data_IF_492231798668
#
_entry.id   IF_492231798668
#
_cell.length_a   1.000
_cell.length_b   1.000
_cell.length_c   1.000
_cell.angle_alpha   90.00
_cell.angle_beta   90.00
_cell.angle_gamma   90.00
#
_symmetry.space_group_name_H-M   'P 1'
#
loop_
_entity.id
_entity.type
_entity.pdbx_description
1 polymer ?
#
# COMPACT_ATOMS: atom_id res chain seq x y z
N UNK A 1 -23.70 14.01 -3.03
CA UNK A 1 -24.44 12.95 -3.17
C UNK A 1 -25.57 12.99 -3.83
N UNK A 2 -26.07 13.96 -3.90
CA UNK A 2 -27.65 13.76 -4.94
C UNK A 2 -27.22 13.62 -6.35
N UNK A 3 -26.02 14.74 -6.89
CA UNK A 3 -25.72 14.90 -8.39
C UNK A 3 -25.33 13.43 -9.08
N UNK A 4 -24.00 12.51 -7.91
CA UNK A 4 -23.46 11.30 -7.98
C UNK A 4 -24.19 10.26 -7.63
N UNK A 5 -25.28 10.21 -6.75
CA UNK A 5 -26.25 8.83 -6.99
C UNK A 5 -27.99 9.58 -6.74
N UNK A 6 -28.36 9.54 -7.69
CA UNK A 6 -29.89 10.06 -7.58
C UNK A 6 -30.94 9.09 -6.39
N UNK A 7 -30.66 8.18 -7.05
CA UNK A 7 -31.43 6.83 -6.56
C UNK A 7 -31.46 6.81 -5.16
N UNK A 8 -30.65 7.51 -4.35
CA UNK A 8 -30.94 7.70 -2.99
C UNK A 8 -32.39 8.97 -2.70
N UNK A 9 -32.85 9.73 -3.61
CA UNK A 9 -33.96 10.31 -3.77
C UNK A 9 -35.10 9.10 -3.56
N UNK A 10 -35.05 7.95 -3.69
CA UNK A 10 -35.96 6.90 -4.33
C UNK A 10 -36.04 5.67 -3.18
N UNK A 11 -35.19 6.36 -1.82
CA UNK A 11 -35.31 5.56 -0.77
C UNK A 11 -35.63 6.17 0.44
N UNK A 12 -36.65 5.46 1.16
CA UNK A 12 -36.94 6.18 2.41
C UNK A 12 -35.93 6.60 3.40
N UNK A 13 -35.98 7.79 3.68
CA UNK A 13 -35.07 8.65 4.75
C UNK A 13 -35.14 7.82 5.53
N UNK A 14 -35.73 7.59 6.58
CA UNK A 14 -36.14 7.18 7.87
C UNK A 14 -35.90 5.65 8.01
N UNK A 15 -36.11 4.75 7.18
CA UNK A 15 -35.77 3.25 7.36
C UNK A 15 -34.59 3.37 6.14
N UNK A 16 -33.55 4.09 5.81
CA UNK A 16 -32.63 3.75 4.83
C UNK A 16 -31.44 4.19 5.13
N UNK A 17 -31.41 5.84 5.65
CA UNK A 17 -30.15 6.56 5.72
C UNK A 17 -29.85 7.07 7.01
N UNK A 18 -31.25 7.14 7.89
CA UNK A 18 -31.47 7.18 9.64
C UNK A 18 -30.68 6.52 10.37
N UNK A 19 -30.73 5.05 10.04
CA UNK A 19 -30.12 3.82 10.86
C UNK A 19 -28.78 3.53 10.14
N UNK A 20 -27.82 4.23 9.63
CA UNK A 20 -26.80 4.38 9.10
C UNK A 20 -26.03 5.25 9.40
N UNK A 21 -26.23 6.46 9.22
CA UNK A 21 -25.67 7.71 10.54
C UNK A 21 -25.93 7.73 11.60
N UNK A 22 -27.04 6.63 12.34
CA UNK A 22 -26.88 6.56 13.76
C UNK A 22 -25.66 5.85 14.01
N UNK A 23 -25.85 4.72 12.66
CA UNK A 23 -24.42 3.68 13.29
C UNK A 23 -23.43 4.04 13.08
N UNK A 24 -23.00 4.86 11.76
CA UNK A 24 -21.76 5.81 12.01
C UNK A 24 -21.57 6.74 13.12
N UNK A 25 -21.94 7.79 13.80
CA UNK A 25 -22.11 7.90 14.86
C UNK A 25 -22.05 7.60 16.07
N UNK A 26 -22.87 6.82 16.33
CA UNK A 26 -21.66 5.49 17.52
C UNK A 26 -20.65 4.64 17.12
N UNK A 27 -20.44 4.65 15.93
CA UNK A 27 -18.90 4.01 15.74
C UNK A 27 -17.65 5.15 15.77
N UNK A 28 -18.16 6.66 15.88
CA UNK A 28 -17.42 7.71 16.44
C UNK A 28 -17.41 8.98 15.04
N UNK A 29 -17.80 8.62 14.05
CA UNK A 29 -17.65 9.29 13.08
C UNK A 29 -18.72 11.05 13.75
N UNK A 30 -18.06 12.26 13.77
CA UNK A 30 -18.79 13.60 13.48
C UNK A 30 -19.64 13.36 12.50
N UNK A 31 -20.56 14.19 12.34
CA UNK A 31 -21.61 14.86 11.38
C UNK A 31 -20.91 15.34 9.79
N UNK A 32 -19.79 16.22 10.07
CA UNK A 32 -19.16 16.24 8.99
C UNK A 32 -18.11 15.35 8.46
N UNK A 33 -17.51 14.59 9.12
CA UNK A 33 -17.06 13.06 8.80
C UNK A 33 -17.89 12.04 7.92
N UNK A 34 -19.01 11.84 8.50
CA UNK A 34 -20.55 11.67 7.75
C UNK A 34 -20.31 11.78 6.28
N UNK A 35 -21.01 13.27 6.63
CA UNK A 35 -21.27 13.83 5.25
C UNK A 35 -19.85 13.53 4.16
N UNK A 36 -18.69 13.62 4.35
CA UNK A 36 -17.44 13.27 3.84
C UNK A 36 -17.71 12.18 3.33
N UNK A 37 -18.02 11.08 3.78
CA UNK A 37 -17.83 9.72 3.28
C UNK A 37 -18.97 9.14 3.04
N UNK A 38 -19.98 9.55 3.26
CA UNK A 38 -20.91 9.51 2.64
C UNK A 38 -20.60 10.32 0.75
N UNK A 39 -20.18 11.08 0.94
CA UNK A 39 -19.98 12.26 -0.51
C UNK A 39 -19.01 11.38 -1.14
N UNK A 40 -18.05 11.22 -0.45
CA UNK A 40 -17.25 9.92 -1.17
C UNK A 40 -17.31 8.33 -1.73
N UNK A 41 -18.28 7.25 -0.85
CA UNK A 41 -19.40 6.49 -0.54
C UNK A 41 -20.25 6.52 -0.30
N UNK A 42 -21.21 6.78 -1.14
CA UNK A 42 -22.61 6.85 -1.78
C UNK A 42 -22.87 5.34 -1.51
N UNK A 43 -22.20 4.45 -2.39
CA UNK A 43 -22.09 3.22 -2.59
C UNK A 43 -22.88 2.27 -1.16
N UNK A 44 -22.22 2.70 -0.18
CA UNK A 44 -22.84 2.12 1.47
C UNK A 44 -24.33 2.49 1.42
N UNK A 45 -24.89 3.59 0.73
CA UNK A 45 -26.19 3.70 0.56
C UNK A 45 -27.49 2.87 0.53
N UNK A 46 -27.01 1.86 -0.44
CA UNK A 46 -27.67 0.63 -1.33
C UNK A 46 -27.17 -1.17 -0.31
N UNK A 47 -25.94 -0.47 0.35
CA UNK A 47 -25.46 -1.67 1.11
C UNK A 47 -26.51 -2.26 2.18
N UNK A 48 -26.74 -3.37 3.02
CA UNK A 48 -27.76 -3.41 4.28
C UNK A 48 -26.36 -3.36 5.66
N UNK A 49 -27.28 -2.53 6.02
CA UNK A 49 -26.42 -1.77 7.53
C UNK A 49 -26.61 -3.32 8.15
N UNK A 50 -27.28 -4.14 8.65
CA UNK A 50 -26.98 -5.54 9.43
C UNK A 50 -26.07 -6.22 8.69
N UNK A 51 -26.09 -6.64 7.29
CA UNK A 51 -25.55 -7.84 6.57
C UNK A 51 -24.46 -7.42 6.36
N UNK A 52 -24.32 -6.13 6.06
CA UNK A 52 -22.63 -5.69 5.15
C UNK A 52 -21.86 -4.44 6.07
N UNK A 53 -22.51 -3.70 6.39
CA UNK A 53 -22.09 -2.01 7.13
C UNK A 53 -21.40 -2.65 8.25
N UNK A 54 -22.50 -3.27 8.83
CA UNK A 54 -21.84 -3.52 10.83
C UNK A 54 -21.08 -4.78 10.42
N UNK A 55 -21.01 -5.56 9.78
CA UNK A 55 -19.85 -6.70 10.21
C UNK A 55 -18.54 -6.50 8.97
N UNK A 56 -18.65 -5.64 8.50
CA UNK A 56 -17.57 -4.74 7.84
C UNK A 56 -16.51 -3.79 8.88
N UNK A 57 -17.63 -2.98 9.69
CA UNK A 57 -16.67 -2.02 10.44
C UNK A 57 -16.39 -2.96 11.62
N UNK A 58 -17.03 -3.90 12.37
CA UNK A 58 -17.05 -5.01 13.47
C UNK A 58 -15.39 -5.62 12.64
N UNK A 59 -15.30 -5.93 11.57
CA UNK A 59 -13.63 -6.59 11.26
C UNK A 59 -12.85 -5.68 11.53
N UNK A 60 -13.02 -4.13 10.53
CA UNK A 60 -12.10 -3.32 10.09
C UNK A 60 -11.42 -2.85 12.00
N UNK A 61 -12.49 -2.51 12.75
CA UNK A 61 -12.03 -2.69 14.39
C UNK A 61 -11.60 -4.14 14.97
N UNK A 62 -11.45 -4.93 14.29
CA UNK A 62 -10.41 -5.86 14.71
C UNK A 62 -9.28 -6.47 14.54
N UNK A 63 -8.95 -5.63 13.20
CA UNK A 63 -8.02 -5.48 12.40
C UNK A 63 -6.75 -4.49 12.57
N UNK A 64 -7.47 -3.50 14.13
CA UNK A 64 -6.61 -2.42 13.93
C UNK A 64 -5.98 -3.07 15.44
N UNK A 65 -4.44 -2.24 15.35
CA UNK A 65 -3.55 -3.04 16.18
C UNK A 65 -4.07 -2.31 17.97
N UNK A 66 -4.47 -2.57 19.08
CA UNK A 66 -4.62 -2.48 19.99
C UNK A 66 -3.46 -1.58 20.60
N UNK A 67 -2.84 -0.66 20.09
CA UNK A 67 -1.77 0.02 20.95
C UNK A 67 -2.75 0.59 22.28
N UNK A 68 -2.22 0.99 23.77
CA UNK A 68 -2.70 0.99 25.07
C UNK A 68 -3.14 2.55 25.00
N UNK A 69 -2.97 3.27 23.85
CA UNK A 69 -4.04 4.82 24.05
C UNK A 69 -4.85 4.86 23.23
N UNK A 70 -6.30 4.61 24.04
CA UNK A 70 -7.21 5.52 23.67
C UNK A 70 -8.46 5.15 22.03
N UNK A 71 -9.45 4.42 22.14
CA UNK A 71 -10.66 4.33 22.17
C UNK A 71 -11.32 5.32 20.64
N UNK A 72 -10.50 6.46 19.90
CA UNK A 72 -10.77 7.64 18.93
C UNK A 72 -10.18 7.14 17.77
N UNK A 73 -9.19 5.94 17.86
CA UNK A 73 -8.22 5.63 16.54
C UNK A 73 -8.91 5.09 15.15
N UNK A 74 -10.14 4.84 14.70
CA UNK A 74 -10.83 4.37 13.88
C UNK A 74 -11.25 5.18 12.89
N UNK A 75 -12.10 6.06 13.22
CA UNK A 75 -12.76 7.39 12.70
C UNK A 75 -11.75 7.63 12.14
N UNK A 76 -10.87 8.39 12.91
CA UNK A 76 -9.61 9.32 12.39
C UNK A 76 -8.81 8.56 11.65
N UNK A 77 -8.02 7.03 11.69
CA UNK A 77 -7.93 5.91 10.58
C UNK A 77 -8.69 6.16 9.04
N UNK A 78 -9.82 5.98 9.32
CA UNK A 78 -10.69 6.14 8.19
C UNK A 78 -10.75 7.45 7.59
N UNK A 79 -10.48 8.28 8.35
CA UNK A 79 -10.56 10.12 7.73
C UNK A 79 -8.96 10.10 7.39
N UNK A 80 -8.08 9.79 8.02
CA UNK A 80 -6.97 9.76 6.86
C UNK A 80 -6.69 9.17 5.91
N UNK A 81 -6.91 8.13 5.58
CA UNK A 81 -7.56 7.22 4.15
C UNK A 81 -8.06 7.63 3.09
N UNK A 82 -9.38 8.56 3.72
CA UNK A 82 -10.23 9.61 2.51
C UNK A 82 -9.14 10.30 2.73
N UNK A 83 -8.45 11.25 3.22
CA UNK A 83 -7.61 12.05 2.74
C UNK A 83 -6.50 12.02 2.00
N UNK A 84 -5.89 10.48 2.05
CA UNK A 84 -4.99 10.23 1.20
C UNK A 84 -5.58 9.75 0.01
N UNK A 85 -7.10 9.85 -0.04
CA UNK A 85 -7.65 9.48 -1.61
C UNK A 85 -7.86 8.25 -1.84
N UNK A 86 -7.83 7.23 -0.92
CA UNK A 86 -8.70 5.75 -1.03
C UNK A 86 -9.65 6.10 -1.66
N UNK A 87 -10.41 4.84 -2.13
CA UNK A 87 -11.75 5.12 -2.86
C UNK A 87 -12.53 3.97 -1.39
N UNK A 88 -13.53 4.18 -0.90
CA UNK A 88 -13.98 3.09 0.84
C UNK A 88 -15.01 2.25 -0.35
N UNK A 89 -15.07 2.06 -1.41
CA UNK A 89 -15.83 1.10 -2.49
C UNK A 89 -14.99 0.07 -2.45
N UNK A 90 -13.78 0.27 -2.35
CA UNK A 90 -12.38 -0.15 -3.26
C UNK A 90 -12.09 -1.22 -2.04
N UNK A 91 -11.70 -2.38 -1.90
CA UNK A 91 -10.57 -3.52 -1.32
C UNK A 91 -9.92 -3.09 -0.95
N UNK A 92 -9.42 -2.38 -1.28
CA UNK A 92 -7.76 -1.42 -0.91
C UNK A 92 -8.30 -1.05 0.49
N UNK A 93 -9.44 -0.41 0.13
CA UNK A 93 -9.77 0.27 1.34
C UNK A 93 -9.60 -0.50 2.96
N UNK A 94 -10.08 -1.37 2.63
CA UNK A 94 -9.88 -2.32 3.65
C UNK A 94 -8.06 -2.21 4.78
N UNK A 95 -7.24 -2.94 3.61
CA UNK A 95 -6.02 -3.18 3.33
C UNK A 95 -5.57 -1.35 3.98
N UNK A 96 -6.09 -0.10 3.47
CA UNK A 96 -5.72 1.12 3.77
C UNK A 96 -5.65 1.32 5.31
N UNK A 97 -6.90 1.27 6.08
CA UNK A 97 -7.09 0.96 7.02
C UNK A 97 -6.54 0.55 8.12
N UNK A 98 -6.20 -0.45 7.87
CA UNK A 98 -5.32 -1.50 8.61
C UNK A 98 -3.56 -1.06 8.50
N UNK A 99 -2.82 -0.91 7.98
CA UNK A 99 -1.92 -0.75 7.03
C UNK A 99 -1.33 0.90 7.88
N UNK A 100 -2.18 2.25 7.36
CA UNK A 100 -2.18 3.55 7.72
C UNK A 100 -2.23 3.53 9.36
N UNK A 101 -3.19 3.08 9.61
CA UNK A 101 -3.93 2.85 11.34
C UNK A 101 -2.19 2.17 12.19
N UNK A 102 -1.72 1.47 11.67
CA UNK A 102 -0.81 0.75 11.81
C UNK A 102 0.86 1.27 12.89
N UNK A 103 0.92 2.82 11.85
CA UNK A 103 1.79 3.30 11.98
C UNK A 103 1.50 4.45 12.44
N UNK A 104 1.95 5.41 13.59
CA UNK A 104 1.79 7.04 13.97
C UNK A 104 2.23 7.82 12.94
N UNK A 105 1.43 9.01 12.79
CA UNK A 105 1.59 10.14 12.06
C UNK A 105 2.98 10.18 11.93
N UNK A 106 3.74 10.51 13.17
CA UNK A 106 4.97 10.82 13.18
C UNK A 106 6.09 10.08 12.61
N UNK A 107 5.72 8.68 12.66
CA UNK A 107 6.13 7.67 11.61
C UNK A 107 6.39 7.97 10.42
N UNK A 108 5.00 8.14 10.14
CA UNK A 108 4.52 8.07 8.80
C UNK A 108 5.34 9.33 7.78
N UNK A 109 5.30 10.63 8.67
CA UNK A 109 5.47 11.58 8.31
C UNK A 109 7.49 11.12 7.61
N UNK A 110 8.34 10.62 8.57
CA UNK A 110 9.79 10.32 8.42
C UNK A 110 9.40 9.34 7.11
N UNK A 111 8.70 8.35 6.89
CA UNK A 111 8.80 7.75 5.99
C UNK A 111 8.46 8.70 4.63
N UNK A 112 7.36 9.46 4.46
CA UNK A 112 7.14 10.49 3.57
C UNK A 112 8.49 11.29 3.22
N UNK A 113 9.29 11.63 4.60
CA UNK A 113 10.55 12.37 4.13
C UNK A 113 11.39 11.30 3.24
N UNK A 114 11.12 10.08 3.52
CA UNK A 114 12.29 9.51 2.51
C UNK A 114 11.83 9.37 1.72
N UNK A 115 11.16 9.15 1.11
CA UNK A 115 10.40 9.45 -0.30
C UNK A 115 10.90 10.77 -0.90
N UNK A 116 10.41 11.99 -0.49
CA UNK A 116 11.05 13.11 -0.92
C UNK A 116 12.87 13.42 -0.78
N UNK A 117 13.41 13.08 -0.06
CA UNK A 117 14.77 12.65 -0.15
C UNK A 117 15.72 12.14 -1.33
N UNK A 118 14.74 10.93 -1.72
CA UNK A 118 15.06 10.51 -3.68
C UNK A 118 14.17 11.39 -4.33
N UNK A 119 13.56 12.35 -3.99
CA UNK A 119 13.12 13.39 -4.96
C UNK A 119 11.38 13.07 -5.55
N UNK A 120 10.46 12.54 -4.78
CA UNK A 120 9.45 12.25 -5.44
C UNK A 120 8.57 13.39 -4.68
N UNK A 121 7.69 14.23 -5.33
CA UNK A 121 6.10 14.90 -5.61
C UNK A 121 5.29 14.34 -3.80
N UNK A 122 4.64 15.34 -3.32
CA UNK A 122 3.67 14.29 -2.82
C UNK A 122 2.30 13.85 -3.23
N UNK A 123 2.48 14.19 -4.78
CA UNK A 123 1.32 13.51 -5.40
C UNK A 123 1.44 12.40 -5.71
N UNK A 124 3.02 11.89 -6.10
CA UNK A 124 3.61 10.53 -6.38
C UNK A 124 3.43 9.82 -5.50
N UNK A 125 3.64 10.13 -3.61
CA UNK A 125 4.28 9.50 -2.77
C UNK A 125 2.25 9.36 -2.42
N UNK A 126 1.52 9.54 -2.53
CA UNK A 126 0.10 9.51 -2.41
C UNK A 126 -0.62 8.49 -3.18
N UNK A 127 0.04 8.81 -4.44
CA UNK A 127 -0.73 7.96 -5.82
C UNK A 127 0.21 6.50 -5.18
N UNK A 128 1.17 6.36 -4.62
CA UNK A 128 1.96 5.10 -4.92
C UNK A 128 1.66 4.25 -2.87
N UNK A 129 1.17 5.52 -1.78
CA UNK A 129 0.32 4.79 -1.23
C UNK A 129 -0.78 3.82 -1.22
N UNK A 130 -2.02 5.15 -1.93
CA UNK A 130 -3.30 4.78 -2.82
C UNK A 130 -2.68 3.12 -3.48
N UNK A 131 -1.78 2.31 -4.27
CA UNK A 131 -1.58 1.76 -5.22
C UNK A 131 -1.64 0.37 -3.90
N UNK A 132 -0.34 0.76 -2.78
CA UNK A 132 0.13 -0.15 -2.10
C UNK A 132 -0.22 0.92 -0.17
N UNK A 133 -0.80 0.74 0.87
CA UNK A 133 -0.61 1.20 1.80
C UNK A 133 0.10 0.26 2.80
N UNK A 134 0.78 -0.85 2.11
CA UNK A 134 1.97 -1.60 2.80
C UNK A 134 3.46 -0.63 2.62
N UNK A 135 3.36 0.02 1.71
CA UNK A 135 4.91 0.76 1.55
C UNK A 135 5.42 2.04 2.40
N UNK A 136 3.85 2.22 3.67
CA UNK A 136 4.05 2.97 4.62
C UNK A 136 4.16 2.17 6.41
N UNK A 137 3.92 1.06 5.95
CA UNK A 137 3.86 -0.01 6.99
C UNK A 137 5.11 -0.83 7.46
N UNK A 138 6.12 -0.66 6.22
CA UNK A 138 7.31 -1.05 6.18
C UNK A 138 8.36 -0.16 7.16
N UNK A 139 9.56 -0.95 7.45
CA UNK A 139 10.59 -0.34 8.22
C UNK A 139 11.17 0.57 7.19
N UNK A 140 11.65 2.13 8.27
CA UNK A 140 12.46 2.93 7.19
C UNK A 140 13.54 2.47 6.26
N UNK A 141 14.31 1.61 7.16
CA UNK A 141 15.60 0.90 6.52
C UNK A 141 15.52 0.44 5.05
N UNK A 142 14.43 -0.63 5.17
CA UNK A 142 13.73 -1.18 4.02
C UNK A 142 13.45 -0.81 2.93
N UNK A 143 12.64 0.58 3.41
CA UNK A 143 11.97 1.95 2.23
C UNK A 143 13.40 2.49 1.65
N UNK A 144 14.43 3.10 2.14
CA UNK A 144 15.37 2.80 1.65
C UNK A 144 16.14 2.51 1.07
N UNK A 145 16.41 1.14 1.24
CA UNK A 145 17.32 -0.08 0.59
C UNK A 145 16.16 -0.34 -1.20
N UNK A 146 15.05 -0.29 -0.86
CA UNK A 146 14.28 -0.55 -2.23
C UNK A 146 14.39 0.40 -3.19
N UNK A 147 13.89 2.44 -2.16
CA UNK A 147 14.58 3.51 -3.72
C UNK A 147 15.59 3.61 -3.88
N UNK A 148 16.97 3.16 -3.22
CA UNK A 148 18.17 3.14 -3.86
C UNK A 148 18.28 2.56 -4.57
N UNK A 149 17.78 0.79 -4.44
CA UNK A 149 17.83 0.79 -5.97
C UNK A 149 17.37 0.38 -7.04
N UNK A 150 16.01 1.31 -6.88
CA UNK A 150 15.51 1.66 -8.17
C UNK A 150 15.36 2.75 -8.89
N UNK A 151 16.20 3.99 -7.70
CA UNK A 151 16.06 5.07 -8.44
C UNK A 151 17.70 5.46 -8.32
N UNK A 152 18.54 5.25 -7.70
CA UNK A 152 19.96 5.10 -7.80
C UNK A 152 20.82 4.31 -8.60
N UNK A 153 20.53 3.00 -8.81
CA UNK A 153 20.70 1.27 -9.13
C UNK A 153 19.80 1.44 -10.94
N UNK A 154 18.74 2.12 -10.73
CA UNK A 154 18.07 1.44 -12.08
C UNK A 154 17.91 3.04 -12.51
N UNK A 155 17.80 3.94 -12.64
CA UNK A 155 17.48 5.42 -12.81
C UNK A 155 16.17 5.16 -13.05
N UNK A 156 15.45 4.54 -12.25
CA UNK A 156 13.73 4.70 -12.41
C UNK A 156 13.30 5.92 -12.02
N UNK A 157 12.45 6.68 -12.55
CA UNK A 157 11.55 7.70 -12.60
C UNK A 157 10.96 7.48 -10.99
N UNK A 158 10.25 8.86 -10.17
CA UNK A 158 9.52 8.44 -9.03
C UNK A 158 8.36 7.89 -9.76
N UNK A 159 7.69 9.22 -11.20
CA UNK A 159 6.66 8.55 -11.74
C UNK A 159 6.19 7.30 -11.55
N UNK A 160 7.60 6.56 -12.56
CA UNK A 160 6.82 5.23 -12.94
C UNK A 160 6.92 4.42 -11.91
N UNK A 161 7.79 4.59 -10.76
CA UNK A 161 7.34 3.39 -9.68
C UNK A 161 6.11 4.23 -9.03
N UNK A 162 5.29 5.19 -8.89
CA UNK A 162 4.28 5.34 -8.17
C UNK A 162 2.81 4.90 -9.35
N UNK A 163 3.43 4.93 -10.52
CA UNK A 163 2.66 4.50 -11.66
C UNK A 163 2.07 2.83 -11.27
N UNK A 164 3.23 1.99 -11.42
CA UNK A 164 3.37 0.91 -11.31
C UNK A 164 3.11 0.02 -10.42
N UNK A 165 1.82 -0.63 -10.04
CA UNK A 165 1.11 -1.20 -9.22
C UNK A 165 1.70 -2.52 -8.56
N UNK A 166 2.68 -2.88 -9.23
CA UNK A 166 3.41 -4.03 -8.70
C UNK A 166 4.92 -3.81 -8.12
N UNK A 167 5.60 -2.97 -8.86
CA UNK A 167 6.85 -3.50 -9.13
C UNK A 167 7.60 -2.99 -7.27
N UNK A 168 6.96 -1.55 -7.51
CA UNK A 168 7.67 -1.09 -5.63
C UNK A 168 6.97 -1.95 -4.19
N UNK A 169 6.05 -1.77 -4.47
CA UNK A 169 4.32 -2.51 -3.37
C UNK A 169 5.49 -4.18 -3.01
N UNK A 170 5.28 -5.04 -4.43
CA UNK A 170 6.18 -6.48 -4.72
C UNK A 170 7.50 -6.41 -4.21
N UNK A 171 8.04 -5.61 -4.52
CA UNK A 171 9.76 -5.48 -4.21
C UNK A 171 9.86 -4.90 -2.83
N UNK A 172 9.09 -4.29 -2.16
CA UNK A 172 9.10 -4.01 -0.59
C UNK A 172 8.42 -5.05 0.11
N UNK A 173 7.34 -6.04 -0.64
CA UNK A 173 6.37 -6.72 0.73
C UNK A 173 7.62 -8.19 0.29
N UNK A 174 8.27 -8.21 -0.68
CA UNK A 174 8.99 -9.43 -1.42
C UNK A 174 10.57 -9.16 -0.04
N UNK A 175 11.16 -8.14 0.62
CA UNK A 175 11.63 -7.85 1.20
C UNK A 175 11.46 -7.68 2.68
N UNK A 176 9.70 -8.15 3.02
CA UNK A 176 9.22 -8.48 4.39
C UNK A 176 8.95 -9.44 4.78
N UNK A 177 8.69 -10.30 3.22
CA UNK A 177 8.49 -11.92 3.69
C UNK A 177 9.86 -13.18 3.92
N UNK A 178 11.16 -12.54 2.99
CA UNK A 178 12.40 -13.28 3.20
C UNK A 178 13.01 -12.00 3.81
N UNK A 179 13.54 -12.35 4.37
CA UNK A 179 14.94 -11.34 5.43
C UNK A 179 16.46 -11.59 4.22
N UNK A 180 16.39 -12.23 3.37
CA UNK A 180 16.93 -12.97 2.10
C UNK A 180 17.07 -11.89 0.72
N UNK A 181 18.68 -11.66 0.64
CA UNK A 181 19.20 -10.58 -0.31
C UNK A 181 18.26 -11.60 -1.96
N UNK A 182 18.50 -12.71 -2.23
CA UNK A 182 18.33 -13.43 -3.16
C UNK A 182 17.17 -13.73 -3.86
N UNK A 183 16.22 -12.90 -3.24
CA UNK A 183 14.96 -12.11 -3.66
C UNK A 183 14.95 -11.06 -4.35
N UNK A 184 16.36 -9.89 -4.02
CA UNK A 184 16.57 -9.11 -5.29
C UNK A 184 16.89 -9.45 -6.28
N UNK A 185 17.08 -10.61 -6.71
CA UNK A 185 17.74 -11.28 -8.13
C UNK A 185 16.47 -11.77 -8.90
N UNK A 186 15.55 -12.21 -7.72
CA UNK A 186 14.24 -12.72 -8.62
C UNK A 186 13.52 -11.69 -8.99
N UNK A 187 13.60 -10.06 -8.49
CA UNK A 187 12.63 -9.01 -8.80
C UNK A 187 13.67 -8.19 -9.57
N UNK A 188 15.02 -8.30 -9.81
CA UNK A 188 15.41 -7.75 -10.69
C UNK A 188 15.43 -8.04 -12.39
N UNK A 189 15.34 -10.01 -12.72
CA UNK A 189 15.06 -10.47 -13.51
C UNK A 189 13.06 -10.62 -13.77
N UNK A 190 12.32 -10.95 -12.80
CA UNK A 190 11.19 -10.68 -13.12
C UNK A 190 10.17 -9.14 -13.66
N UNK A 191 11.16 -8.07 -13.31
CA UNK A 191 10.97 -6.75 -13.11
C UNK A 191 11.47 -5.82 -14.22
N UNK A 192 12.56 -6.55 -14.58
CA UNK A 192 13.09 -5.39 -15.56
C UNK A 192 13.13 -6.55 -17.16
N UNK A 193 13.11 -6.15 -18.53
CA UNK A 193 13.65 -7.08 -19.77
C UNK A 193 14.83 -6.18 -19.51
N UNK A 194 16.01 -7.00 -20.02
CA UNK A 194 17.34 -6.62 -20.24
C UNK A 194 18.15 -6.51 -19.43
N UNK A 195 19.58 -6.26 -19.63
CA UNK A 195 20.65 -6.24 -18.42
C UNK A 195 20.48 -5.77 -17.08
N UNK A 196 20.74 -6.07 -15.91
CA UNK A 196 20.36 -6.08 -14.77
C UNK A 196 21.93 -6.10 -13.85
N UNK A 197 22.15 -5.02 -13.18
CA UNK A 197 23.32 -4.85 -12.68
C UNK A 197 22.84 -4.53 -10.89
N UNK A 198 23.23 -5.28 -9.87
CA UNK A 198 22.88 -5.45 -8.68
C UNK A 198 23.75 -4.94 -7.72
N UNK A 199 23.76 -4.41 -6.76
CA UNK A 199 25.69 -4.07 -5.90
C UNK A 199 25.11 -4.72 -4.69
N UNK A 200 26.17 -4.95 -3.86
CA UNK A 200 26.47 -5.76 -2.28
C UNK A 200 25.12 -6.51 -2.06
N UNK A 201 25.57 -7.86 -2.98
CA UNK A 201 24.85 -9.19 -2.68
C UNK A 201 25.98 -10.05 -2.02
N UNK A 202 25.81 -10.39 -0.81
CA UNK A 202 26.30 -11.08 -0.37
C UNK A 202 26.88 -12.70 -0.77
N UNK A 203 27.69 -13.33 -0.58
CA UNK A 203 28.07 -14.83 -1.19
C UNK A 203 27.14 -15.54 -0.03
N UNK A 204 25.92 -15.83 -0.20
CA UNK A 204 24.98 -16.70 1.03
C UNK A 204 24.40 -17.56 -0.01
N UNK A 205 24.43 -19.14 0.56
CA UNK A 205 23.66 -20.27 -0.01
C UNK A 205 21.96 -19.91 -0.94
N UNK A 206 21.21 -19.19 -0.10
CA UNK A 206 20.27 -18.70 -0.74
C UNK A 206 20.31 -18.37 -2.40
N UNK A 207 21.55 -17.08 -2.15
CA UNK A 207 21.31 -16.29 -3.45
C UNK A 207 22.29 -17.32 -4.37
N UNK A 208 22.97 -18.24 -4.14
CA UNK A 208 23.58 -19.42 -5.45
C UNK A 208 22.40 -19.81 -5.72
N UNK A 209 21.47 -20.29 -5.12
CA UNK A 209 20.60 -21.33 -5.11
C UNK A 209 19.98 -21.20 -6.14
N UNK A 210 19.58 -19.37 -5.88
CA UNK A 210 18.63 -18.83 -6.76
C UNK A 210 19.36 -18.14 -8.56
N UNK A 211 20.54 -18.32 -8.43
CA UNK A 211 21.06 -17.64 -9.19
C UNK A 211 21.09 -18.86 -10.21
N UNK A 212 21.47 -20.31 -9.95
CA UNK A 212 21.28 -21.45 -10.61
C UNK A 212 20.02 -22.20 -10.78
N UNK A 213 18.87 -21.62 -10.32
CA UNK A 213 17.53 -21.54 -11.35
C UNK A 213 17.21 -20.94 -11.87
N UNK A 214 17.94 -19.43 -11.96
CA UNK A 214 17.75 -18.43 -13.39
C UNK A 214 18.69 -19.22 -14.20
N UNK A 215 19.64 -19.15 -13.81
CA UNK A 215 20.81 -20.27 -15.55
C UNK A 215 20.07 -21.29 -15.84
N UNK A 216 19.29 -21.84 -15.32
CA UNK A 216 18.24 -22.99 -15.38
C UNK A 216 16.91 -22.65 -16.29
N UNK A 217 16.42 -21.61 -16.37
CA UNK A 217 15.47 -20.67 -16.70
C UNK A 217 15.91 -19.97 -17.87
N UNK A 218 17.38 -20.27 -18.52
CA UNK A 218 17.84 -19.53 -19.93
C UNK A 218 18.46 -17.98 -19.36
N UNK A 219 18.28 -17.68 -18.34
CA UNK A 219 19.35 -16.19 -17.96
C UNK A 219 20.84 -16.15 -17.41
N UNK A 220 21.16 -15.22 -18.14
CA UNK A 220 22.60 -15.18 -18.26
C UNK A 220 22.84 -14.48 -16.87
N UNK A 221 23.61 -15.12 -15.90
CA UNK A 221 23.83 -14.34 -14.64
C UNK A 221 25.88 -14.14 -14.41
N UNK A 222 25.94 -12.84 -14.24
CA UNK A 222 27.52 -12.83 -14.10
C UNK A 222 27.95 -12.73 -12.44
N UNK A 223 28.54 -12.94 -11.49
CA UNK A 223 29.05 -12.42 -10.49
C UNK A 223 30.38 -12.53 -10.01
N UNK A 224 30.62 -11.14 -9.68
CA UNK A 224 31.98 -10.33 -9.54
C UNK A 224 31.79 -8.95 -8.38
N UNK A 225 32.87 -9.71 -7.84
CA UNK A 225 32.90 -8.49 -6.33
C UNK A 225 31.68 -7.87 -5.78
N UNK A 226 30.93 -9.29 -5.78
CA UNK A 226 29.82 -8.64 -4.58
C UNK A 226 28.53 -7.86 -5.23
N UNK A 227 28.61 -8.59 -6.65
CA UNK A 227 28.03 -7.57 -7.84
C UNK A 227 27.63 -8.77 -8.62
N UNK A 228 26.14 -9.05 -8.69
CA UNK A 228 25.62 -9.43 -9.47
C UNK A 228 24.88 -9.02 -10.66
N UNK A 229 25.18 -9.17 -11.60
CA UNK A 229 24.76 -8.78 -12.88
C UNK A 229 23.68 -9.90 -13.68
N UNK A 230 22.60 -9.52 -14.05
CA UNK A 230 21.47 -10.28 -14.86
C UNK A 230 21.01 -10.15 -16.09
N UNK A 231 21.43 -10.92 -17.42
CA UNK A 231 21.00 -10.72 -18.62
C UNK A 231 19.24 -11.38 -18.83
N UNK A 232 18.42 -10.46 -19.22
CA UNK A 232 17.22 -11.41 -19.48
C UNK A 232 16.88 -11.22 -20.79
N UNK A 233 18.04 -10.60 -21.81
CA UNK A 233 17.64 -10.99 -23.09
C UNK A 233 18.12 -12.16 -23.91
N UNK A 234 18.31 -13.29 -23.68
CA UNK A 234 18.74 -14.44 -23.61
C UNK A 234 17.29 -15.44 -23.37
N UNK A 235 16.23 -14.94 -22.77
CA UNK A 235 15.09 -15.25 -22.71
C UNK A 235 13.94 -15.50 -23.82
#
# INVERSE_FOLDING_TARGET
MISKFPVVLLSNPDQTLEPKIQYLKQVGFSDTDICQFLTKCCNILHSSLEYTIIPCFQLLKTLLPREENVNDNFSDAVKEVLEIGFDPSSKMFVYAVRDVSSVCKAKREVKMGIFRSFGWSDEEIRLAIRQQPKCIAISEEKLRIGLDFFMNGKNWEAERLAKNSTVLPSYLVMFTLAGQRALAVLAGTLCCSGNSKLHNIPNVSDIRTMILVLESLGVEVDVYNGEVTVDTQAM
#
